data_IF_098349153113
#
_entry.id   IF_098349153113
#
_cell.length_a   1.000
_cell.length_b   1.000
_cell.length_c   1.000
_cell.angle_alpha   90.00
_cell.angle_beta   90.00
_cell.angle_gamma   90.00
#
_symmetry.space_group_name_H-M   'P 1'
#
loop_
_entity.id
_entity.type
_entity.pdbx_description
1 polymer ?
#
# COMPACT_ATOMS: atom_id res chain seq x y z
N UNK A 1 -0.18 -4.71 -9.95
CA UNK A 1 -0.05 -4.91 -8.19
C UNK A 1 1.02 -3.34 -7.83
N UNK A 2 2.41 -3.40 -8.19
CA UNK A 2 3.57 -2.47 -7.59
C UNK A 2 3.21 -1.14 -7.73
N UNK A 3 3.00 -0.87 -9.07
CA UNK A 3 2.60 0.84 -9.73
C UNK A 3 1.62 0.88 -8.99
N UNK A 4 0.38 0.27 -8.72
CA UNK A 4 -0.87 0.67 -8.55
C UNK A 4 -0.76 0.86 -7.22
N UNK A 5 -0.37 0.34 -5.85
CA UNK A 5 0.21 0.34 -4.43
C UNK A 5 1.02 1.52 -4.62
N UNK A 6 2.16 1.88 -5.19
CA UNK A 6 2.73 3.08 -5.23
C UNK A 6 1.71 4.44 -5.74
N UNK A 7 1.43 3.87 -6.86
CA UNK A 7 -0.33 5.43 -6.87
C UNK A 7 -1.18 5.71 -5.64
N UNK A 8 -1.84 4.17 -5.37
CA UNK A 8 -2.98 4.32 -3.85
C UNK A 8 -2.39 5.23 -2.91
N UNK A 9 -0.52 4.60 -2.69
CA UNK A 9 0.14 5.38 -1.62
C UNK A 9 0.65 6.74 -1.77
N UNK A 10 1.01 6.99 -2.84
CA UNK A 10 1.41 8.77 -2.60
C UNK A 10 -0.07 9.92 -2.95
N UNK A 11 -1.35 8.98 -3.73
CA UNK A 11 -2.39 9.81 -3.81
C UNK A 11 -3.11 10.04 -2.64
N UNK A 12 -2.90 9.21 -1.35
CA UNK A 12 -3.40 9.26 0.17
C UNK A 12 -2.25 9.51 1.01
N UNK A 13 -1.34 9.85 0.83
CA UNK A 13 -0.13 10.07 1.51
C UNK A 13 -0.23 11.47 2.15
N UNK A 14 -0.78 12.65 1.11
CA UNK A 14 -1.04 13.99 1.13
C UNK A 14 -2.25 14.23 2.45
N UNK A 15 -2.68 13.02 2.76
CA UNK A 15 -4.28 13.26 3.43
C UNK A 15 -3.58 12.71 5.05
N UNK A 16 -2.85 11.78 5.26
CA UNK A 16 -2.44 11.09 6.37
C UNK A 16 -1.45 10.95 7.59
N UNK A 17 -1.05 10.05 8.00
CA UNK A 17 0.16 9.63 8.43
C UNK A 17 0.82 8.67 7.55
N UNK A 18 1.89 8.29 7.39
CA UNK A 18 2.68 7.65 6.34
C UNK A 18 1.55 6.24 6.68
N UNK A 19 2.19 5.43 7.56
CA UNK A 19 2.01 4.47 8.15
C UNK A 19 0.42 3.84 8.04
N UNK A 20 -0.88 4.69 8.22
CA UNK A 20 -2.07 4.81 8.29
C UNK A 20 -2.27 4.33 6.24
N UNK A 21 -2.00 5.26 6.04
CA UNK A 21 -1.91 5.58 4.31
C UNK A 21 -1.34 4.04 3.56
N UNK A 22 -0.14 3.57 4.48
CA UNK A 22 0.69 2.49 3.96
C UNK A 22 -0.21 1.18 4.32
N UNK A 23 -0.68 1.00 5.17
CA UNK A 23 -1.90 0.06 5.74
C UNK A 23 -3.01 -0.29 4.64
N UNK A 24 -3.70 1.03 4.64
CA UNK A 24 -4.77 1.49 3.91
C UNK A 24 -4.54 1.06 2.15
N UNK A 25 -3.74 1.32 1.38
CA UNK A 25 -2.52 1.17 0.53
C UNK A 25 -2.78 -0.62 0.25
N UNK A 26 -1.90 -1.22 1.20
CA UNK A 26 -1.93 -2.63 1.53
C UNK A 26 -3.25 -3.35 1.35
N UNK A 27 -4.21 -2.93 2.13
CA UNK A 27 -5.59 -3.47 2.05
C UNK A 27 -6.39 -3.70 0.96
N UNK A 28 -6.15 -2.24 0.11
CA UNK A 28 -6.85 -1.85 -1.46
C UNK A 28 -6.43 -3.15 -2.20
N UNK A 29 -4.81 -3.66 -2.39
CA UNK A 29 -4.15 -4.29 -2.95
C UNK A 29 -4.67 -5.79 -2.71
N UNK A 30 -4.44 -6.28 -1.40
CA UNK A 30 -5.00 -7.50 -0.77
C UNK A 30 -6.79 -7.60 -1.34
N UNK A 31 -7.62 -6.57 -1.45
CA UNK A 31 -8.46 -7.09 -1.91
C UNK A 31 -8.71 -7.43 -3.93
N UNK A 32 -7.74 -6.54 -4.13
CA UNK A 32 -7.48 -6.62 -5.79
C UNK A 32 -6.68 -8.31 -5.84
N UNK A 33 -6.08 -8.37 -5.50
CA UNK A 33 -5.21 -9.60 -5.55
C UNK A 33 -5.02 -10.38 -4.51
N UNK A 34 -5.72 -11.88 -4.62
CA UNK A 34 -5.73 -12.63 -3.55
C UNK A 34 -4.24 -13.61 -3.27
N UNK A 35 -3.55 -13.46 -4.42
CA UNK A 35 -2.08 -14.06 -4.32
C UNK A 35 -1.29 -13.23 -3.23
N UNK A 36 -0.61 -13.96 -2.18
CA UNK A 36 0.03 -12.69 -1.65
C UNK A 36 1.71 -12.39 -2.15
N UNK A 37 1.96 -12.67 -3.61
CA UNK A 37 2.64 -12.52 -4.29
C UNK A 37 2.49 -10.90 -4.43
N UNK A 38 1.31 -10.57 -4.39
CA UNK A 38 1.66 -8.92 -5.00
C UNK A 38 1.10 -7.80 -4.35
N UNK A 39 1.08 -8.13 -2.86
CA UNK A 39 0.50 -7.28 -1.31
C UNK A 39 2.14 -7.87 -0.28
N UNK A 40 2.28 -8.73 -0.41
CA UNK A 40 3.28 -9.25 0.79
C UNK A 40 4.73 -8.49 0.19
N UNK A 41 5.22 -8.53 -0.56
CA UNK A 41 6.62 -8.10 -1.06
C UNK A 41 7.01 -6.59 -0.64
N UNK A 42 6.14 -5.68 -0.20
CA UNK A 42 6.03 -4.26 0.15
C UNK A 42 6.40 -4.33 1.70
N UNK A 43 7.37 -3.71 2.25
CA UNK A 43 7.44 -3.51 4.00
C UNK A 43 8.22 -1.98 3.75
N UNK A 44 7.27 -1.10 4.58
CA UNK A 44 7.82 0.38 4.70
C UNK A 44 8.73 0.17 5.62
N UNK A 45 9.44 0.67 5.15
CA UNK A 45 11.14 1.12 6.53
C UNK A 45 11.09 2.50 6.94
N UNK A 46 11.32 2.51 8.31
CA UNK A 46 11.44 4.00 8.45
C UNK A 46 10.39 4.73 9.31
N UNK A 47 10.88 5.65 10.69
CA UNK A 47 9.71 6.35 11.32
C UNK A 47 9.47 7.38 10.71
#
# INVERSE_FOLDING_TARGET
>A
ATQELMTEFYKKWQQSNKQVTFRQAQQLIRQKFDHPFYWGAFVMIGD
#
